data_IF_342016802560
#
_entry.id   IF_342016802560
#
_cell.length_a   1.000
_cell.length_b   1.000
_cell.length_c   1.000
_cell.angle_alpha   90.00
_cell.angle_beta   90.00
_cell.angle_gamma   90.00
#
_symmetry.space_group_name_H-M   'P 1'
#
loop_
_entity.id
_entity.type
_entity.pdbx_description
1 polymer ?
#
# COMPACT_ATOMS: atom_id res chain seq x y z
N UNK A 1 18.45 15.90 18.92
CA UNK A 1 17.19 17.14 18.65
C UNK A 1 16.03 16.27 19.64
N UNK A 2 15.25 16.92 19.83
CA UNK A 2 13.95 16.52 20.98
C UNK A 2 13.23 15.31 20.12
N UNK A 3 13.66 15.32 19.02
CA UNK A 3 12.61 13.64 18.41
C UNK A 3 13.69 12.57 18.78
N UNK A 4 15.29 12.47 18.64
CA UNK A 4 15.95 11.23 19.09
C UNK A 4 15.46 11.04 20.58
N UNK A 5 15.08 12.18 21.84
CA UNK A 5 14.86 11.70 22.42
C UNK A 5 13.35 10.90 23.29
N UNK A 6 12.48 11.41 22.19
CA UNK A 6 11.22 10.74 22.27
C UNK A 6 11.27 9.04 21.66
N UNK A 7 12.49 9.27 20.60
CA UNK A 7 12.62 8.10 19.87
C UNK A 7 13.37 6.86 21.13
N UNK A 8 14.60 7.26 21.76
CA UNK A 8 14.79 6.51 22.75
C UNK A 8 14.08 6.26 23.97
N UNK A 9 12.73 6.98 24.57
CA UNK A 9 12.10 7.03 25.59
C UNK A 9 11.07 5.51 24.92
N UNK A 10 10.49 6.12 23.44
CA UNK A 10 9.84 4.88 22.79
C UNK A 10 10.04 3.92 23.12
N UNK A 11 11.73 3.22 22.34
CA UNK A 11 12.54 2.16 22.42
C UNK A 11 12.59 1.43 23.92
N UNK A 12 12.34 2.69 25.02
CA UNK A 12 12.67 2.20 26.28
C UNK A 12 11.26 1.95 26.81
N UNK A 13 10.06 2.30 26.72
CA UNK A 13 9.01 2.04 27.11
C UNK A 13 8.68 0.60 26.50
N UNK A 14 9.12 0.30 24.90
CA UNK A 14 8.69 -0.74 24.50
C UNK A 14 9.50 -2.46 25.27
N UNK A 15 10.80 -1.75 25.37
CA UNK A 15 11.33 -2.70 26.73
C UNK A 15 10.40 -3.13 27.99
N UNK A 16 10.00 -2.24 28.31
CA UNK A 16 8.70 -2.28 29.52
C UNK A 16 7.64 -2.81 29.03
N UNK A 17 7.15 -3.23 27.88
CA UNK A 17 6.02 -3.75 27.74
C UNK A 17 4.99 -2.57 27.59
N UNK A 18 5.11 -1.27 28.17
CA UNK A 18 4.39 -0.33 28.00
C UNK A 18 3.98 0.46 26.43
N UNK A 19 3.49 -0.28 25.79
CA UNK A 19 2.95 -0.20 24.57
C UNK A 19 2.04 1.55 24.64
N UNK A 20 1.65 1.63 25.37
CA UNK A 20 0.44 2.61 25.84
C UNK A 20 1.80 4.42 26.01
N UNK A 21 2.67 4.16 26.70
CA UNK A 21 4.21 5.01 26.87
C UNK A 21 4.57 5.13 25.24
N UNK A 22 4.37 3.99 24.87
CA UNK A 22 5.40 3.99 23.53
C UNK A 22 4.47 4.92 22.32
N UNK A 23 3.46 4.63 22.65
CA UNK A 23 2.52 5.27 21.54
C UNK A 23 2.25 6.92 21.87
N UNK A 24 2.42 7.44 23.43
CA UNK A 24 3.13 8.80 23.21
C UNK A 24 4.07 8.96 22.89
N UNK A 25 5.22 8.77 23.34
CA UNK A 25 6.51 9.18 22.40
C UNK A 25 6.47 9.53 21.03
N UNK A 26 5.64 7.93 20.14
CA UNK A 26 5.96 7.87 19.14
C UNK A 26 4.93 9.30 18.21
N UNK A 27 3.73 9.60 19.22
CA UNK A 27 3.37 10.62 18.63
C UNK A 27 3.82 11.85 18.51
N UNK A 28 4.26 12.07 20.37
CA UNK A 28 4.95 13.26 20.06
C UNK A 28 6.06 13.28 19.49
N UNK A 29 7.15 12.24 18.46
CA UNK A 29 7.85 12.18 18.40
C UNK A 29 7.47 13.02 16.34
N UNK A 30 6.35 12.56 16.18
CA UNK A 30 5.61 12.72 14.58
C UNK A 30 5.10 14.22 14.81
N UNK A 31 4.56 14.41 15.82
CA UNK A 31 4.36 16.28 16.23
C UNK A 31 5.44 16.52 15.76
N UNK A 32 6.46 16.43 16.71
CA UNK A 32 7.61 17.35 16.20
C UNK A 32 8.20 17.61 14.66
N UNK A 33 8.36 16.22 14.23
CA UNK A 33 8.46 16.47 12.74
C UNK A 33 7.63 17.11 11.60
N UNK A 34 6.18 17.14 12.34
CA UNK A 34 5.36 17.97 11.28
C UNK A 34 5.69 19.11 10.76
N UNK A 35 6.34 19.91 11.26
CA UNK A 35 7.37 21.24 10.86
C UNK A 35 8.75 20.59 9.91
N UNK A 36 8.90 19.43 9.95
CA UNK A 36 9.72 19.53 8.67
C UNK A 36 9.18 19.25 7.52
N UNK A 37 9.61 19.36 6.60
CA UNK A 37 9.36 19.15 5.20
C UNK A 37 8.72 17.41 4.72
N UNK A 38 7.57 17.34 4.24
CA UNK A 38 6.89 16.03 4.43
C UNK A 38 7.92 14.56 3.46
N UNK A 39 8.82 14.82 3.11
CA UNK A 39 9.79 14.21 2.46
C UNK A 39 11.25 14.19 3.21
N UNK A 40 10.85 14.86 4.63
CA UNK A 40 12.50 14.19 5.50
C UNK A 40 12.50 13.07 6.28
N UNK A 41 13.50 12.29 5.93
CA UNK A 41 13.65 11.29 6.05
C UNK A 41 13.43 11.03 8.22
N UNK A 42 13.42 12.01 8.73
CA UNK A 42 12.88 11.53 10.40
C UNK A 42 11.44 11.82 10.16
N UNK A 43 10.63 12.06 9.02
CA UNK A 43 9.47 12.25 8.93
C UNK A 43 8.89 10.43 9.46
N UNK A 44 9.55 9.94 8.21
CA UNK A 44 10.09 8.13 7.98
C UNK A 44 10.55 7.74 8.80
N UNK A 45 11.30 7.91 9.57
CA UNK A 45 11.12 7.07 10.82
C UNK A 45 10.12 7.44 11.87
N UNK A 46 9.63 8.43 11.94
CA UNK A 46 8.38 8.45 13.03
C UNK A 46 7.49 7.57 12.80
N UNK A 47 7.05 7.16 11.09
CA UNK A 47 6.44 6.43 10.91
C UNK A 47 6.60 5.15 11.19
N UNK A 48 7.84 4.71 10.65
CA UNK A 48 8.49 3.21 11.09
C UNK A 48 8.42 2.76 12.68
N UNK A 49 8.56 4.09 13.17
CA UNK A 49 8.43 3.69 15.01
C UNK A 49 7.41 3.32 15.37
N UNK A 50 5.82 4.03 14.98
CA UNK A 50 4.77 3.37 15.06
C UNK A 50 4.42 2.66 14.45
N UNK A 51 5.15 1.90 13.79
CA UNK A 51 4.79 1.08 12.76
C UNK A 51 5.26 -0.35 13.37
N UNK A 52 6.82 -0.07 14.14
CA UNK A 52 7.22 -1.40 14.79
C UNK A 52 6.04 -1.24 15.97
N UNK A 53 5.84 -0.50 16.50
CA UNK A 53 4.72 -0.78 17.91
C UNK A 53 3.45 -1.30 17.58
N UNK A 54 2.81 -1.02 16.27
CA UNK A 54 1.63 -1.91 15.97
C UNK A 54 1.67 -3.52 15.67
N UNK A 55 3.55 -3.94 15.05
CA UNK A 55 3.95 -4.88 14.40
C UNK A 55 3.82 -5.66 16.26
N UNK A 56 4.58 -5.21 17.00
CA UNK A 56 4.50 -5.46 18.50
C UNK A 56 3.08 -6.23 19.37
N UNK A 57 2.31 -5.17 18.82
CA UNK A 57 0.73 -5.27 19.61
C UNK A 57 -0.31 -6.29 18.45
N UNK A 58 0.74 -6.82 17.40
CA UNK A 58 0.13 -8.02 16.28
C UNK A 58 -1.51 -7.06 15.73
N UNK A 59 -1.23 -6.11 15.42
CA UNK A 59 -2.25 -4.98 15.06
C UNK A 59 -1.36 -4.87 13.30
N UNK A 60 -1.10 -6.14 12.62
CA UNK A 60 -0.47 -5.92 11.23
C UNK A 60 -1.06 -4.74 10.21
N UNK A 61 -2.43 -5.14 9.91
CA UNK A 61 -2.75 -3.79 9.43
C UNK A 61 -2.80 -2.11 9.17
N UNK A 62 -2.27 -2.20 10.63
CA UNK A 62 -1.99 -0.65 11.47
C UNK A 62 -0.40 -0.13 11.04
N UNK A 63 0.12 -1.67 11.54
CA UNK A 63 1.53 -2.10 11.09
C UNK A 63 2.24 -1.58 9.45
N UNK A 64 1.54 -2.39 8.81
CA UNK A 64 1.39 -2.05 7.05
C UNK A 64 1.43 -1.04 6.60
N UNK A 65 0.14 -0.25 7.18
CA UNK A 65 -0.20 1.53 6.52
C UNK A 65 1.02 2.27 6.88
N UNK A 66 1.56 2.21 8.18
CA UNK A 66 2.51 2.77 8.83
C UNK A 66 4.01 2.50 7.67
N UNK A 67 4.20 1.55 8.08
CA UNK A 67 5.30 1.14 6.88
C UNK A 67 5.07 1.58 5.66
N UNK A 68 4.35 1.39 4.97
CA UNK A 68 3.96 1.98 3.49
C UNK A 68 3.96 3.53 3.67
N UNK A 69 3.64 4.67 4.62
CA UNK A 69 3.63 5.86 4.79
C UNK A 69 5.23 6.03 4.86
N UNK A 70 6.23 5.03 6.02
CA UNK A 70 7.52 5.32 5.98
C UNK A 70 8.55 4.91 4.76
N UNK A 71 8.16 3.91 4.25
CA UNK A 71 8.66 3.88 2.83
C UNK A 71 8.40 4.89 1.84
N UNK A 72 7.44 5.85 1.48
CA UNK A 72 6.97 6.27 0.43
C UNK A 72 7.91 7.52 0.64
N UNK A 73 8.03 7.95 2.14
CA UNK A 73 9.08 9.12 2.53
C UNK A 73 10.62 8.74 1.98
N UNK A 74 10.74 7.24 2.74
CA UNK A 74 12.32 7.27 2.30
C UNK A 74 12.62 6.72 1.03
N UNK A 75 11.78 6.58 0.10
CA UNK A 75 12.44 6.96 -1.53
C UNK A 75 12.42 8.07 -1.99
N UNK A 76 11.44 8.58 -1.77
CA UNK A 76 11.39 10.18 -2.07
C UNK A 76 12.99 11.00 -1.45
N UNK A 77 13.46 10.81 -0.27
CA UNK A 77 14.71 11.48 0.43
C UNK A 77 15.80 10.62 0.18
N UNK A 78 16.03 9.40 0.68
CA UNK A 78 17.36 8.54 0.06
C UNK A 78 17.55 7.70 -1.00
N UNK A 79 18.64 7.07 -1.24
CA UNK A 79 18.83 6.18 -2.17
C UNK A 79 18.30 4.97 -1.66
N UNK A 80 17.68 4.16 -2.95
CA UNK A 80 16.86 2.80 -3.19
C UNK A 80 17.93 1.74 -1.66
N UNK A 81 18.98 1.81 -2.11
CA UNK A 81 19.61 1.00 -1.05
C UNK A 81 20.07 1.20 0.10
N UNK A 82 19.13 2.75 0.41
CA UNK A 82 19.75 3.09 2.08
C UNK A 82 19.60 1.72 2.72
N UNK A 83 20.46 1.40 4.10
CA UNK A 83 19.68 0.60 5.13
C UNK A 83 18.29 1.04 5.35
N UNK A 84 17.76 2.04 5.59
CA UNK A 84 16.52 2.17 6.48
C UNK A 84 15.52 1.87 5.17
N UNK A 85 15.70 2.45 4.30
CA UNK A 85 14.76 2.03 2.88
C UNK A 85 14.53 0.19 3.07
N UNK A 86 15.58 0.08 2.85
CA UNK A 86 15.66 -1.60 2.58
C UNK A 86 14.92 -2.53 3.94
N UNK A 87 15.26 -1.50 5.12
CA UNK A 87 14.67 -2.60 5.95
C UNK A 87 12.89 -1.87 6.15
N UNK A 88 12.52 -1.02 5.61
CA UNK A 88 11.48 -0.88 5.93
C UNK A 88 10.75 -1.76 4.56
N UNK A 89 11.28 -1.75 3.58
CA UNK A 89 10.55 -2.73 2.66
C UNK A 89 10.96 -4.36 2.81
N UNK A 90 11.71 -4.79 3.82
CA UNK A 90 11.70 -6.04 4.50
C UNK A 90 10.45 -6.13 5.22
N UNK A 91 10.33 -5.37 6.11
CA UNK A 91 9.15 -5.70 6.97
C UNK A 91 7.78 -5.11 6.20
N UNK A 92 7.37 -4.52 5.55
CA UNK A 92 6.18 -4.68 4.41
C UNK A 92 6.36 -5.69 3.94
N UNK A 93 7.09 -6.63 2.97
CA UNK A 93 7.65 -7.92 2.68
C UNK A 93 6.65 -9.12 3.84
N UNK A 94 7.45 -8.83 4.60
CA UNK A 94 6.92 -9.35 6.44
C UNK A 94 5.49 -9.29 6.88
N UNK A 95 4.97 -8.67 6.39
CA UNK A 95 3.77 -8.10 7.16
C UNK A 95 2.31 -8.07 5.79
N UNK A 96 2.64 -8.09 5.02
CA UNK A 96 1.89 -8.22 3.68
C UNK A 96 1.32 -9.96 3.89
N UNK A 97 -0.19 -9.77 3.40
CA UNK A 97 -1.27 -11.05 4.17
C UNK A 97 -0.21 -12.16 3.16
N UNK A 98 0.20 -11.90 2.11
CA UNK A 98 1.42 -12.75 1.17
C UNK A 98 2.44 -13.38 1.30
N UNK A 99 2.59 -13.09 2.53
CA UNK A 99 3.91 -14.05 2.89
C UNK A 99 3.63 -16.00 2.45
N UNK A 100 2.78 -16.46 2.81
CA UNK A 100 1.97 -17.22 2.34
C UNK A 100 1.08 -17.25 0.99
N UNK A 101 1.03 -16.46 -0.05
CA UNK A 101 0.54 -16.12 -1.19
C UNK A 101 1.56 -17.09 -2.69
N UNK A 102 1.36 -17.88 -2.81
CA UNK A 102 2.33 -18.29 -4.04
C UNK A 102 3.55 -17.70 -4.32
N UNK A 103 4.78 -17.90 -3.98
CA UNK A 103 6.00 -17.58 -3.89
C UNK A 103 6.75 -18.19 -5.26
N UNK A 104 6.09 -17.77 -6.41
CA UNK A 104 6.74 -17.24 -7.81
C UNK A 104 7.31 -16.45 -7.91
N UNK A 105 8.80 -16.72 -8.43
CA UNK A 105 9.77 -15.56 -8.46
C UNK A 105 9.01 -14.14 -9.18
N UNK A 106 7.66 -14.68 -10.46
CA UNK A 106 7.09 -14.06 -10.69
C UNK A 106 6.35 -13.46 -10.62
N UNK A 107 5.29 -14.05 -9.01
CA UNK A 107 4.53 -13.11 -8.32
C UNK A 107 5.29 -11.64 -7.63
N UNK A 108 6.42 -12.54 -7.03
CA UNK A 108 6.90 -11.61 -6.09
C UNK A 108 7.79 -10.19 -6.80
N UNK A 109 8.21 -10.56 -8.18
CA UNK A 109 8.49 -9.37 -9.13
C UNK A 109 7.74 -8.54 -9.59
N UNK A 110 6.30 -9.33 -9.67
CA UNK A 110 5.15 -8.54 -10.04
C UNK A 110 4.80 -7.06 -8.50
N UNK A 111 4.75 -7.92 -8.03
CA UNK A 111 4.59 -6.97 -6.66
C UNK A 111 5.94 -5.93 -6.43
N UNK A 112 6.75 -6.38 -6.79
CA UNK A 112 8.10 -5.54 -6.49
C UNK A 112 7.92 -4.10 -7.85
N UNK A 113 7.44 -4.33 -8.89
CA UNK A 113 7.26 -3.73 -9.63
C UNK A 113 6.13 -2.60 -9.71
N UNK A 114 5.14 -3.28 -8.96
CA UNK A 114 3.76 -2.53 -9.16
C UNK A 114 4.24 -1.89 -7.49
N UNK A 115 5.33 -1.59 -6.34
CA UNK A 115 5.48 -1.15 -5.69
C UNK A 115 6.03 0.12 -5.49
N UNK A 116 6.88 -0.48 -6.84
CA UNK A 116 7.75 0.62 -6.94
C UNK A 116 6.90 2.30 -7.56
N UNK A 117 5.74 1.87 -7.71
CA UNK A 117 5.05 2.93 -8.45
C UNK A 117 3.57 3.21 -8.05
N UNK A 118 2.92 2.22 -7.24
CA UNK A 118 2.38 2.11 -6.72
C UNK A 118 2.79 2.50 -4.87
N UNK A 119 1.70 3.69 -4.40
CA UNK A 119 2.39 3.55 -2.97
C UNK A 119 1.67 2.88 -2.23
N UNK A 120 0.25 2.32 -2.55
CA UNK A 120 -0.37 1.47 -1.63
C UNK A 120 -0.96 0.02 -2.27
N UNK A 121 -0.24 -0.89 -1.83
CA UNK A 121 -0.86 -1.71 -2.37
C UNK A 121 -1.18 -3.51 -1.42
N UNK A 122 -2.38 -3.36 -1.86
CA UNK A 122 -3.20 -4.33 -0.76
C UNK A 122 -3.86 -5.44 -1.20
N UNK A 123 -3.73 -6.83 -1.15
CA UNK A 123 -3.72 -8.02 -1.95
C UNK A 123 -4.88 -8.68 -0.42
N UNK A 124 -5.84 -9.49 -0.97
CA UNK A 124 -7.15 -10.08 -0.65
C UNK A 124 -6.99 -11.43 -0.96
N UNK A 125 -6.44 -12.30 -0.67
CA UNK A 125 -7.52 -13.99 -0.84
C UNK A 125 -8.85 -14.04 -0.61
N UNK A 126 -9.79 -13.56 0.63
CA UNK A 126 -10.65 -13.36 0.67
C UNK A 126 -11.43 -12.75 0.43
N UNK A 127 -12.68 -12.90 -0.13
CA UNK A 127 -13.64 -12.42 -0.85
C UNK A 127 -14.10 -11.11 -0.28
N UNK A 128 -15.01 -11.97 1.35
CA UNK A 128 -15.73 -11.40 2.22
C UNK A 128 -14.42 -10.13 2.73
N UNK A 129 -13.03 -10.14 3.02
CA UNK A 129 -12.13 -9.29 3.67
C UNK A 129 -11.70 -8.41 2.89
N UNK A 130 -11.95 -8.28 1.61
CA UNK A 130 -11.69 -7.52 0.21
C UNK A 130 -12.75 -6.68 0.47
N UNK A 131 -14.00 -6.97 0.11
CA UNK A 131 -15.62 -6.43 -0.27
C UNK A 131 -15.57 -5.77 1.29
N UNK A 132 -15.14 -5.82 2.57
CA UNK A 132 -15.19 -5.24 3.51
C UNK A 132 -14.66 -4.22 3.33
N UNK A 133 -13.28 -4.20 3.46
CA UNK A 133 -12.15 -3.49 3.15
C UNK A 133 -12.48 -2.10 2.49
N UNK A 134 -12.70 -3.09 0.94
CA UNK A 134 -13.07 -1.93 -0.38
C UNK A 134 -14.11 -0.81 0.57
N UNK A 135 -15.37 -0.99 1.15
CA UNK A 135 -16.39 -0.66 1.64
C UNK A 135 -16.23 0.77 2.46
N UNK A 136 -15.18 0.31 3.41
CA UNK A 136 -14.37 1.11 4.61
C UNK A 136 -13.96 2.26 4.22
N UNK A 137 -13.29 2.30 2.83
CA UNK A 137 -12.84 3.49 2.40
C UNK A 137 -13.49 4.36 1.95
N UNK A 138 -12.91 5.80 2.54
CA UNK A 138 -13.88 6.70 2.60
C UNK A 138 -12.86 8.53 2.05
N UNK A 139 -13.20 8.78 0.48
CA UNK A 139 -11.88 9.88 0.39
C UNK A 139 -11.17 9.34 -0.55
N UNK A 140 -10.72 8.28 -0.68
CA UNK A 140 -9.69 7.54 -1.75
C UNK A 140 -10.36 6.96 -3.10
N UNK A 141 -9.53 6.94 -3.74
CA UNK A 141 -9.86 5.97 -5.49
C UNK A 141 -9.39 5.21 -5.12
N UNK A 142 -9.61 3.67 -5.35
CA UNK A 142 -8.72 2.58 -5.32
C UNK A 142 -8.58 2.01 -6.88
N UNK A 143 -7.08 1.62 -7.38
CA UNK A 143 -7.48 0.62 -8.61
C UNK A 143 -7.30 -0.60 -7.97
N UNK A 144 -8.14 -1.85 -8.75
CA UNK A 144 -8.39 -3.02 -8.18
C UNK A 144 -7.60 -3.76 -9.23
N UNK A 145 -6.61 -4.67 -9.25
CA UNK A 145 -6.64 -5.97 -9.47
C UNK A 145 -7.19 -7.48 -8.80
N UNK A 146 -7.93 -8.33 -10.05
CA UNK A 146 -8.94 -9.36 -9.73
C UNK A 146 -8.02 -10.32 -10.46
N UNK A 147 -8.18 -11.74 -10.10
CA UNK A 147 -7.91 -12.43 -11.18
C UNK A 147 -9.75 -13.23 -11.85
N UNK A 148 -9.52 -13.32 -13.05
CA UNK A 148 -10.95 -13.87 -13.78
C UNK A 148 -12.00 -14.51 -13.12
N UNK A 149 -11.45 -15.47 -12.46
CA UNK A 149 -12.64 -16.55 -11.56
C UNK A 149 -13.05 -15.25 -10.67
N UNK A 150 -12.45 -14.43 -9.50
CA UNK A 150 -12.72 -13.88 -8.42
C UNK A 150 -13.16 -12.76 -8.80
N UNK A 151 -12.92 -11.91 -9.77
CA UNK A 151 -13.58 -10.96 -11.31
C UNK A 151 -14.83 -11.14 -11.21
N UNK A 152 -15.21 -12.09 -11.44
CA UNK A 152 -16.92 -12.78 -11.56
C UNK A 152 -17.53 -12.70 -10.37
N UNK A 153 -17.12 -12.96 -9.66
CA UNK A 153 -18.25 -13.03 -8.01
C UNK A 153 -17.57 -11.54 -7.56
N UNK A 154 -16.36 -10.95 -7.48
CA UNK A 154 -16.34 -9.62 -6.63
C UNK A 154 -16.79 -8.35 -7.30
N UNK A 155 -16.98 -8.41 -8.54
CA UNK A 155 -16.62 -7.02 -9.92
C UNK A 155 -18.64 -6.36 -9.60
N UNK A 156 -19.38 -7.79 -9.74
CA UNK A 156 -20.44 -7.57 -9.92
C UNK A 156 -20.98 -6.66 -8.41
N UNK A 157 -20.56 -6.77 -7.45
CA UNK A 157 -20.84 -6.14 -6.04
C UNK A 157 -20.26 -4.49 -5.45
N UNK A 158 -18.95 -4.59 -6.65
CA UNK A 158 -18.55 -3.52 -6.07
C UNK A 158 -18.18 -2.24 -7.34
N UNK A 159 -18.30 -2.67 -8.64
CA UNK A 159 -18.39 -1.83 -9.97
C UNK A 159 -19.04 -0.25 -9.74
N UNK A 160 -19.68 0.16 -8.83
CA UNK A 160 -20.66 0.95 -8.78
C UNK A 160 -20.20 2.25 -7.86
N UNK A 161 -19.38 1.89 -6.70
CA UNK A 161 -18.85 1.63 -5.75
C UNK A 161 -17.69 3.57 -6.06
N UNK A 162 -18.25 4.50 -5.80
CA UNK A 162 -17.64 5.91 -5.85
C UNK A 162 -16.16 5.54 -6.07
N UNK A 163 -15.44 4.71 -4.88
CA UNK A 163 -14.10 5.06 -4.18
C UNK A 163 -13.29 3.28 -5.32
N UNK A 164 -14.06 2.58 -5.86
CA UNK A 164 -13.59 2.09 -7.06
C UNK A 164 -13.30 2.81 -8.37
N UNK A 165 -12.16 3.11 -8.52
CA UNK A 165 -11.54 3.78 -9.84
C UNK A 165 -11.86 2.93 -10.88
N UNK A 166 -10.76 2.30 -11.25
CA UNK A 166 -10.83 1.28 -11.91
C UNK A 166 -10.72 -0.04 -11.69
N UNK A 167 -10.66 -1.37 -12.62
CA UNK A 167 -10.38 -2.71 -12.31
C UNK A 167 -9.57 -3.30 -13.72
N UNK A 168 -8.68 -3.90 -13.28
CA UNK A 168 -8.13 -4.38 -14.04
C UNK A 168 -8.28 -5.96 -13.49
N UNK A 169 -8.75 -6.73 -14.80
CA UNK A 169 -8.77 -8.38 -14.90
C UNK A 169 -7.39 -9.11 -15.18
N UNK A 170 -6.50 -9.79 -14.33
CA UNK A 170 -5.64 -10.64 -14.67
C UNK A 170 -6.22 -12.29 -15.06
N UNK A 171 -5.80 -12.43 -15.65
CA UNK A 171 -6.60 -13.70 -16.43
C UNK A 171 -5.85 -14.46 -17.58
N UNK A 172 -5.98 -16.29 -18.06
CA UNK A 172 -5.14 -16.33 -18.88
C UNK A 172 -6.12 -16.99 -19.69
N UNK A 173 -7.71 -16.72 -19.62
CA UNK A 173 -8.76 -16.53 -20.41
C UNK A 173 -9.19 -15.60 -20.80
N UNK A 174 -8.45 -14.95 -21.55
CA UNK A 174 -8.98 -13.63 -22.16
C UNK A 174 -10.23 -13.19 -22.65
N UNK A 175 -10.26 -13.98 -23.97
CA UNK A 175 -11.65 -14.13 -24.60
C UNK A 175 -13.03 -14.15 -23.84
N UNK A 176 -12.84 -14.97 -22.79
CA UNK A 176 -14.46 -15.13 -21.95
C UNK A 176 -14.57 -13.98 -20.93
N UNK A 177 -13.26 -13.38 -20.34
CA UNK A 177 -13.61 -12.31 -19.29
C UNK A 177 -13.63 -10.80 -20.35
N UNK A 178 -13.21 -10.85 -21.74
CA UNK A 178 -13.42 -9.78 -22.07
C UNK A 178 -15.22 -9.44 -22.69
N UNK A 179 -15.80 -10.58 -23.04
CA UNK A 179 -16.83 -10.31 -23.28
C UNK A 179 -17.88 -10.18 -21.99
N UNK A 180 -17.52 -10.32 -20.90
CA UNK A 180 -18.05 -10.54 -19.48
C UNK A 180 -18.13 -9.12 -19.35
N UNK A 181 -16.49 -8.76 -19.09
CA UNK A 181 -16.20 -6.95 -18.92
C UNK A 181 -16.89 -5.54 -19.49
N UNK A 182 -17.23 -6.24 -20.55
CA UNK A 182 -18.05 -5.29 -21.26
C UNK A 182 -19.11 -4.43 -20.52
N UNK A 183 -19.90 -5.25 -19.46
CA UNK A 183 -21.15 -5.28 -19.02
C UNK A 183 -20.66 -4.07 -17.58
N UNK A 184 -19.50 -4.38 -17.03
CA UNK A 184 -18.85 -3.06 -16.21
C UNK A 184 -18.15 -2.04 -16.91
N UNK A 185 -18.71 -0.73 -16.78
CA UNK A 185 -17.54 0.62 -17.49
C UNK A 185 -16.65 0.27 -16.48
N UNK A 186 -16.33 0.24 -15.57
CA UNK A 186 -14.96 0.34 -14.62
C UNK A 186 -13.89 -0.64 -14.67
N UNK A 187 -13.63 -2.04 -15.59
CA UNK A 187 -13.42 -2.82 -16.03
C UNK A 187 -12.78 -1.80 -17.54
N UNK A 188 -11.35 -1.62 -16.81
CA UNK A 188 -10.46 -1.23 -18.10
C UNK A 188 -9.80 -2.15 -18.84
N UNK A 189 -9.05 -3.20 -18.69
CA UNK A 189 -8.75 -4.54 -19.67
C UNK A 189 -8.46 -5.56 -19.31
N UNK A 190 -8.66 -6.79 -19.69
CA UNK A 190 -8.31 -8.03 -19.08
C UNK A 190 -6.95 -8.38 -19.77
N UNK A 191 -5.90 -9.14 -18.90
CA UNK A 191 -4.78 -8.55 -19.22
C UNK A 191 -4.40 -10.38 -18.87
N UNK A 192 -3.23 -10.75 -19.72
CA UNK A 192 -2.80 -11.74 -19.71
C UNK A 192 -1.26 -12.11 -19.53
N UNK A 193 -0.57 -10.92 -19.63
CA UNK A 193 0.63 -10.70 -19.32
C UNK A 193 1.04 -9.80 -18.24
N UNK A 194 2.40 -10.29 -17.52
CA UNK A 194 2.76 -9.86 -16.22
C UNK A 194 2.84 -8.23 -16.74
N UNK A 195 3.57 -8.02 -17.75
CA UNK A 195 4.61 -6.88 -18.41
C UNK A 195 3.40 -5.82 -18.59
N UNK A 196 2.97 -5.71 -19.10
CA UNK A 196 1.81 -5.64 -19.52
C UNK A 196 1.12 -4.59 -18.40
N UNK A 197 0.41 -5.60 -17.67
CA UNK A 197 -0.67 -5.35 -16.33
C UNK A 197 0.08 -4.18 -15.99
N UNK A 198 2.01 -4.26 -15.76
CA UNK A 198 2.57 -3.36 -14.51
C UNK A 198 2.82 -1.90 -15.44
N UNK A 199 3.12 -2.33 -17.02
CA UNK A 199 3.10 -1.03 -17.96
C UNK A 199 1.46 -0.03 -18.08
N UNK A 200 0.37 -0.57 -17.95
CA UNK A 200 -0.76 -0.20 -17.98
C UNK A 200 -1.03 0.55 -16.70
N UNK A 201 -0.47 -0.02 -15.38
CA UNK A 201 -1.23 0.51 -14.66
C UNK A 201 -0.22 1.75 -13.88
N UNK A 202 1.04 1.87 -14.41
CA UNK A 202 1.87 2.83 -14.30
C UNK A 202 1.61 4.04 -15.20
N UNK A 203 1.24 3.76 -16.44
CA UNK A 203 0.92 4.56 -17.62
C UNK A 203 -0.90 5.35 -16.89
N UNK A 204 -1.24 4.28 -16.39
CA UNK A 204 -2.55 5.25 -15.56
C UNK A 204 -2.14 6.51 -15.07
N UNK A 205 -1.16 5.92 -13.50
CA UNK A 205 -1.06 6.56 -12.63
C UNK A 205 -0.53 7.78 -12.86
N UNK A 206 0.57 7.75 -13.89
CA UNK A 206 1.08 9.12 -14.41
C UNK A 206 -0.12 10.25 -15.09
N UNK A 207 -0.97 9.50 -15.87
CA UNK A 207 -1.67 10.26 -16.29
C UNK A 207 -2.37 11.10 -15.82
N UNK A 208 -2.94 10.17 -14.53
CA UNK A 208 -3.96 10.75 -13.33
C UNK A 208 -3.08 12.11 -12.29
N UNK A 209 -2.05 11.55 -12.29
CA UNK A 209 -0.87 12.49 -11.21
C UNK A 209 -0.69 13.91 -12.39
N UNK A 210 -0.75 14.09 -13.72
CA UNK A 210 -0.77 14.85 -14.46
C UNK A 210 -2.03 15.48 -14.57
N UNK A 211 -3.23 15.23 -14.31
CA UNK A 211 -4.65 15.49 -14.40
C UNK A 211 -5.00 16.61 -13.17
N UNK A 212 -4.37 15.54 -12.17
CA UNK A 212 -4.49 16.73 -10.52
C UNK A 212 -3.60 18.41 -10.64
N UNK A 213 -2.41 17.99 -11.18
CA UNK A 213 -1.31 19.41 -11.27
C UNK A 213 -1.81 20.41 -12.63
N UNK A 214 -3.32 19.74 -13.30
CA UNK A 214 -3.79 20.90 -14.17
C UNK A 214 -5.19 21.43 -13.36
N UNK A 215 -5.58 20.84 -12.71
CA UNK A 215 -6.94 21.41 -11.65
C UNK A 215 -6.18 22.12 -10.86
N UNK A 216 -5.45 22.54 -10.37
CA UNK A 216 -4.61 23.28 -9.02
C UNK A 216 -3.83 24.56 -10.05
N UNK A 217 -4.28 25.45 -11.22
CA UNK A 217 -3.44 27.01 -12.11
C UNK A 217 -4.80 27.34 -11.92
#
# INVERSE_FOLDING_TARGET
>A
GLSNVADIQGNYFISMNDYSKAHVCFNEQLDICRNLPNHHPQVGKCYANIANLHELQETNNLALENYEKAYKIFTQSLPAYHPDTTKIEQSIENLSPNANVNKTKDNEETYKALRTSINYLKTFDNLQEGETYIQSIHHEKIILIVSGGFGMEIVPRIHDFEQVNCIYIYCGDKVRHEQWSKDYPKVKSVITKRDQLVEEIIEDEKIRNKSEDCFEM
#
